data_IF_473505434513
#
_entry.id   IF_473505434513
#
_cell.length_a   1.000
_cell.length_b   1.000
_cell.length_c   1.000
_cell.angle_alpha   90.00
_cell.angle_beta   90.00
_cell.angle_gamma   90.00
#
_symmetry.space_group_name_H-M   'P 1'
#
loop_
_entity.id
_entity.type
_entity.pdbx_description
1 polymer ?
#
# COMPACT_ATOMS: atom_id res chain seq x y z
N UNK A 1 -7.53 -14.51 -7.09
CA UNK A 1 -8.12 -13.64 -5.71
C UNK A 1 -8.11 -14.03 -4.53
N UNK A 2 -9.33 -15.10 -4.03
CA UNK A 2 -9.37 -16.08 -3.01
C UNK A 2 -8.13 -16.52 -2.58
N UNK A 3 -7.63 -17.40 -3.49
CA UNK A 3 -6.27 -17.58 -2.82
C UNK A 3 -5.11 -16.94 -2.22
N UNK A 4 -4.98 -15.30 -2.87
CA UNK A 4 -4.52 -14.58 -2.56
C UNK A 4 -4.56 -14.17 -0.69
N UNK A 5 -6.09 -14.05 -0.41
CA UNK A 5 -6.46 -13.69 0.44
C UNK A 5 -6.39 -15.20 1.74
N UNK A 6 -6.20 -16.60 1.51
CA UNK A 6 -6.18 -17.42 2.10
C UNK A 6 -4.32 -17.10 2.39
N UNK A 7 -3.15 -16.84 1.39
CA UNK A 7 -1.99 -16.75 1.29
C UNK A 7 -1.56 -16.02 2.52
N UNK A 8 -2.41 -14.78 2.35
CA UNK A 8 -2.27 -13.68 3.47
C UNK A 8 -2.54 -14.46 4.76
N UNK A 9 -3.71 -15.04 4.73
CA UNK A 9 -3.87 -15.37 6.22
C UNK A 9 -3.01 -16.10 6.97
N UNK A 10 -2.59 -17.06 6.20
CA UNK A 10 -1.76 -18.34 6.52
C UNK A 10 -0.11 -17.21 6.99
N UNK A 11 -0.15 -16.63 5.98
CA UNK A 11 1.60 -16.01 6.66
C UNK A 11 1.22 -15.06 7.72
N UNK A 12 -0.08 -14.68 8.29
CA UNK A 12 -0.57 -13.65 9.30
C UNK A 12 -0.49 -14.40 10.35
N UNK A 13 -1.22 -16.02 10.28
CA UNK A 13 -1.05 -16.77 11.30
C UNK A 13 0.72 -17.28 12.02
N UNK A 14 1.42 -17.24 10.86
CA UNK A 14 2.72 -18.00 11.08
C UNK A 14 3.26 -16.79 11.79
N UNK A 15 3.24 -15.53 11.41
CA UNK A 15 3.87 -14.46 11.76
C UNK A 15 3.04 -14.34 13.45
N UNK A 16 1.97 -14.66 13.95
CA UNK A 16 1.82 -14.13 15.37
C UNK A 16 1.84 -15.67 16.24
N UNK A 17 2.30 -16.44 15.54
CA UNK A 17 2.61 -17.92 16.24
C UNK A 17 4.15 -17.13 16.74
N UNK A 18 5.02 -16.53 15.42
CA UNK A 18 6.32 -16.22 15.92
C UNK A 18 7.03 -15.21 16.44
N UNK A 19 5.72 -14.26 16.99
CA UNK A 19 5.71 -13.31 17.21
C UNK A 19 4.91 -13.00 18.38
N UNK A 20 5.00 -13.70 19.76
CA UNK A 20 3.68 -13.97 20.38
C UNK A 20 3.78 -12.45 21.68
N UNK A 21 4.75 -11.71 21.63
CA UNK A 21 4.85 -10.13 22.04
C UNK A 21 3.89 -9.35 21.51
N UNK A 22 3.63 -9.48 20.27
CA UNK A 22 2.30 -8.51 19.71
C UNK A 22 1.27 -9.34 19.65
N UNK A 23 0.52 -10.49 20.20
CA UNK A 23 -0.67 -10.53 20.48
C UNK A 23 -0.79 -10.51 22.21
N UNK A 24 -1.90 -9.45 22.53
CA UNK A 24 -1.67 -9.29 24.08
C UNK A 24 -1.83 -10.24 25.13
N UNK A 25 -1.21 -10.51 26.09
CA UNK A 25 -1.49 -11.14 27.21
C UNK A 25 -1.96 -10.51 28.24
N UNK A 26 -3.35 -10.51 27.91
CA UNK A 26 -4.67 -10.09 29.21
C UNK A 26 -5.70 -10.38 27.99
N UNK A 27 -7.18 -11.42 28.88
CA UNK A 27 -8.15 -11.14 28.63
C UNK A 27 -8.34 -11.85 27.18
N UNK A 28 -7.90 -13.43 27.44
CA UNK A 28 -9.11 -14.44 26.66
C UNK A 28 -8.84 -14.35 25.03
N UNK A 29 -8.35 -13.83 24.50
CA UNK A 29 -8.36 -14.31 22.85
C UNK A 29 -7.30 -15.38 22.08
N UNK A 30 -7.19 -16.41 22.88
CA UNK A 30 -6.35 -17.14 22.34
C UNK A 30 -6.06 -17.03 20.98
N UNK A 31 -4.70 -16.43 20.45
CA UNK A 31 -4.53 -16.89 19.00
C UNK A 31 -5.15 -18.01 17.93
N UNK A 32 -6.21 -18.05 17.67
CA UNK A 32 -6.37 -18.96 16.68
C UNK A 32 -6.53 -18.70 14.96
N UNK A 33 -6.63 -19.41 14.60
CA UNK A 33 -5.93 -19.77 13.36
C UNK A 33 -6.94 -18.31 11.75
N UNK A 34 -6.26 -17.67 11.44
CA UNK A 34 -6.97 -16.34 10.69
C UNK A 34 -7.33 -17.05 9.50
N UNK A 35 -8.50 -16.65 8.88
CA UNK A 35 -9.41 -17.49 7.57
C UNK A 35 -9.15 -16.01 6.18
N UNK A 36 -8.79 -16.76 5.12
CA UNK A 36 -9.53 -15.76 3.64
C UNK A 36 -10.22 -14.31 4.17
N UNK A 37 -11.62 -15.12 5.03
CA UNK A 37 -12.78 -14.09 5.05
C UNK A 37 -12.32 -13.43 5.72
N UNK A 38 -12.01 -13.67 7.14
CA UNK A 38 -11.07 -12.56 7.98
C UNK A 38 -10.24 -11.61 7.49
N UNK A 39 -9.36 -12.07 6.60
CA UNK A 39 -8.77 -11.29 5.93
C UNK A 39 -9.80 -10.13 4.97
N UNK A 40 -10.40 -10.69 4.30
CA UNK A 40 -11.35 -9.60 3.25
C UNK A 40 -11.82 -8.71 4.25
N UNK A 41 -12.67 -9.25 5.26
CA UNK A 41 -13.69 -8.30 6.05
C UNK A 41 -12.42 -6.96 6.79
N UNK A 42 -11.30 -7.60 7.13
CA UNK A 42 -10.22 -6.69 7.86
C UNK A 42 -9.82 -5.71 6.71
N UNK A 43 -9.47 -6.04 5.78
CA UNK A 43 -9.37 -5.18 4.44
C UNK A 43 -10.52 -3.82 4.18
N UNK A 44 -11.77 -4.72 3.85
CA UNK A 44 -13.12 -3.64 3.85
C UNK A 44 -13.31 -3.20 4.34
N UNK A 45 -13.19 -3.17 5.86
CA UNK A 45 -12.99 -2.19 7.12
C UNK A 45 -12.16 -0.93 6.81
N UNK A 46 -10.97 -1.07 6.32
CA UNK A 46 -10.04 -0.60 6.14
C UNK A 46 -10.18 0.84 5.23
N UNK A 47 -10.78 0.30 3.65
CA UNK A 47 -11.24 0.78 3.43
C UNK A 47 -12.26 1.78 3.32
N UNK A 48 -13.11 1.09 4.22
CA UNK A 48 -14.51 1.81 4.53
C UNK A 48 -14.07 2.91 6.14
N UNK A 49 -13.04 2.85 6.38
CA UNK A 49 -12.50 3.82 7.26
C UNK A 49 -11.87 4.94 6.46
N UNK A 50 -11.00 4.74 5.71
CA UNK A 50 -10.32 5.40 4.87
C UNK A 50 -11.65 6.62 3.90
N UNK A 51 -13.11 6.01 4.08
CA UNK A 51 -13.99 6.79 3.28
C UNK A 51 -14.68 7.43 4.46
N UNK A 52 -14.72 6.92 5.35
CA UNK A 52 -15.55 7.34 6.65
C UNK A 52 -14.09 8.06 7.72
N UNK A 53 -13.89 9.35 7.78
CA UNK A 53 -12.87 9.70 8.27
C UNK A 53 -13.59 9.91 9.98
N UNK A 54 -12.66 9.26 10.76
CA UNK A 54 -12.80 9.56 12.39
C UNK A 54 -11.81 10.12 12.92
N UNK A 55 -11.88 10.75 14.10
CA UNK A 55 -10.55 11.74 14.63
C UNK A 55 -9.24 10.50 15.18
N UNK A 56 -10.12 8.70 15.22
CA UNK A 56 -9.50 7.98 16.54
C UNK A 56 -9.86 6.52 15.90
N UNK A 57 -8.89 5.76 15.39
CA UNK A 57 -9.55 4.01 15.70
C UNK A 57 -10.87 3.60 16.34
N UNK A 58 -10.65 4.27 18.16
CA UNK A 58 -11.57 3.96 18.83
C UNK A 58 -12.86 4.57 18.78
N UNK A 59 -13.32 5.74 17.95
CA UNK A 59 -14.13 5.98 17.42
C UNK A 59 -15.30 5.52 16.39
N UNK A 60 -14.76 4.30 15.38
CA UNK A 60 -15.31 3.42 14.67
C UNK A 60 -15.87 2.43 15.47
N UNK A 61 -15.38 1.51 16.64
CA UNK A 61 -16.11 0.65 17.44
C UNK A 61 -16.80 1.15 19.20
N UNK A 62 -17.29 2.54 18.71
CA UNK A 62 -17.77 2.78 20.49
C UNK A 62 -19.51 2.30 19.95
N UNK A 63 -19.75 2.41 20.86
CA UNK A 63 -21.23 1.51 21.17
C UNK A 63 -22.09 2.55 21.32
N UNK A 64 -21.92 4.27 21.56
CA UNK A 64 -22.22 5.14 21.79
C UNK A 64 -23.51 6.01 20.46
N UNK A 65 -24.87 5.43 20.68
CA UNK A 65 -25.91 5.21 19.43
C UNK A 65 -25.53 6.71 19.10
N UNK A 66 -25.17 8.24 19.16
CA UNK A 66 -24.84 8.75 18.84
C UNK A 66 -23.58 9.24 17.71
N UNK A 67 -22.69 8.18 17.86
CA UNK A 67 -21.19 8.43 17.11
C UNK A 67 -21.06 6.65 16.42
N UNK A 68 -22.11 5.60 17.02
CA UNK A 68 -21.84 4.48 16.49
C UNK A 68 -22.15 4.30 15.36
N UNK A 69 -21.13 3.93 14.56
CA UNK A 69 -20.91 2.81 13.13
C UNK A 69 -21.08 1.47 13.47
N UNK A 70 -22.10 0.86 13.62
CA UNK A 70 -22.68 -0.11 13.99
C UNK A 70 -22.44 -2.24 12.89
N UNK A 71 -21.72 -1.41 11.32
CA UNK A 71 -21.49 -1.79 10.40
C UNK A 71 -19.95 -2.35 11.07
N UNK A 72 -18.57 -1.90 12.03
CA UNK A 72 -17.74 -2.46 12.28
C UNK A 72 -18.13 -3.35 13.63
N UNK A 73 -18.83 -3.01 14.69
CA UNK A 73 -18.73 -3.68 15.64
C UNK A 73 -19.50 -4.79 15.03
N UNK A 74 -20.33 -4.51 14.36
CA UNK A 74 -21.36 -6.05 13.94
C UNK A 74 -20.73 -7.17 12.92
N UNK A 75 -19.66 -7.05 12.45
CA UNK A 75 -18.66 -7.80 11.29
C UNK A 75 -17.25 -8.21 11.88
N UNK A 76 -16.94 -7.80 12.65
CA UNK A 76 -15.89 -7.83 13.56
C UNK A 76 -15.97 -7.74 14.79
N UNK A 77 -15.12 -8.30 15.52
CA UNK A 77 -15.07 -7.85 16.88
C UNK A 77 -13.77 -7.01 17.43
N UNK A 78 -13.97 -5.52 17.83
CA UNK A 78 -13.15 -4.73 17.62
C UNK A 78 -11.09 -5.32 18.29
N UNK A 79 -11.30 -6.66 19.14
CA UNK A 79 -10.38 -7.01 19.56
C UNK A 79 -9.49 -7.68 18.64
N UNK A 80 -10.28 -8.62 17.85
CA UNK A 80 -9.98 -9.30 16.69
C UNK A 80 -9.07 -8.31 15.85
N UNK A 81 -10.38 -7.20 14.97
CA UNK A 81 -9.97 -6.21 14.40
C UNK A 81 -7.91 -5.67 14.39
N UNK A 82 -7.91 -5.07 16.39
CA UNK A 82 -6.75 -4.62 16.34
C UNK A 82 -5.47 -5.30 16.53
N UNK A 83 -6.22 -7.04 16.90
CA UNK A 83 -4.73 -8.31 16.40
C UNK A 83 -5.00 -8.56 15.09
N UNK A 84 -5.39 -8.89 14.44
CA UNK A 84 -5.40 -8.99 13.61
C UNK A 84 -4.26 -7.77 12.55
N UNK A 85 -4.86 -6.99 12.54
CA UNK A 85 -4.05 -5.18 12.03
C UNK A 85 -2.76 -5.20 12.44
N UNK A 86 -2.66 -6.10 13.69
CA UNK A 86 -1.26 -5.89 14.67
C UNK A 86 -0.67 -6.73 13.62
N UNK A 87 -0.37 -7.94 13.67
CA UNK A 87 0.03 -9.04 13.32
C UNK A 87 0.15 -9.52 11.27
N UNK A 88 -1.04 -8.57 10.63
CA UNK A 88 -0.75 -8.81 9.52
C UNK A 88 0.07 -8.40 8.78
N UNK A 89 0.64 -9.98 8.01
CA UNK A 89 1.78 -9.85 7.62
C UNK A 89 1.50 -10.96 6.09
N UNK A 90 2.47 -10.56 4.77
CA UNK A 90 1.88 -10.39 3.42
C UNK A 90 3.22 -11.08 2.76
N UNK A 91 4.20 -11.01 3.26
CA UNK A 91 5.30 -11.97 2.74
C UNK A 91 6.54 -12.15 3.55
N UNK A 92 6.55 -13.42 3.71
CA UNK A 92 8.04 -13.95 4.66
C UNK A 92 9.09 -13.75 3.76
N UNK A 93 9.31 -13.74 2.51
CA UNK A 93 10.33 -13.84 1.97
C UNK A 93 11.34 -13.28 2.14
N UNK A 94 12.58 -13.77 1.71
CA UNK A 94 14.36 -13.76 2.68
C UNK A 94 14.94 -12.52 2.25
N UNK A 95 14.27 -11.48 1.26
CA UNK A 95 14.85 -10.42 0.64
C UNK A 95 15.24 -9.34 1.07
N UNK A 96 15.58 -9.10 2.45
CA UNK A 96 15.53 -8.42 3.30
C UNK A 96 16.02 -6.73 2.69
N UNK A 97 16.55 -7.06 1.51
CA UNK A 97 17.44 -5.58 0.84
C UNK A 97 16.14 -4.49 -0.16
N UNK A 98 15.09 -4.99 0.26
CA UNK A 98 13.83 -3.73 -0.54
C UNK A 98 13.18 -3.85 0.95
N UNK A 99 12.60 -2.49 1.25
CA UNK A 99 11.75 -2.11 2.34
C UNK A 99 10.75 -2.39 2.23
N UNK A 100 9.92 -2.70 1.51
CA UNK A 100 9.31 -2.48 0.61
C UNK A 100 8.44 -4.37 0.29
N UNK A 101 9.55 -5.36 0.37
CA UNK A 101 9.51 -6.40 0.50
C UNK A 101 7.99 -7.45 0.75
N UNK A 102 7.60 -6.97 1.98
CA UNK A 102 6.29 -6.84 2.73
C UNK A 102 5.12 -6.81 2.13
N UNK A 103 5.18 -5.74 1.49
CA UNK A 103 3.74 -5.49 0.50
C UNK A 103 4.15 -5.06 -0.89
N UNK A 104 5.12 -5.32 -1.55
CA UNK A 104 5.21 -5.71 -3.11
C UNK A 104 4.50 -6.40 -3.47
N UNK A 105 4.19 -7.95 -3.15
CA UNK A 105 3.60 -8.44 -4.11
C UNK A 105 2.34 -8.11 -4.20
N UNK A 106 1.67 -7.70 -2.95
CA UNK A 106 0.09 -7.69 -2.86
C UNK A 106 -0.10 -5.52 -3.33
N UNK A 107 1.20 -4.82 -3.90
CA UNK A 107 1.03 -3.67 -4.49
C UNK A 107 1.01 -4.21 -5.79
N UNK A 108 1.86 -4.85 -6.27
CA UNK A 108 1.97 -5.43 -7.79
C UNK A 108 0.61 -6.05 -7.70
N UNK A 109 0.39 -7.12 -7.32
CA UNK A 109 -1.24 -7.62 -7.87
C UNK A 109 -2.10 -6.45 -7.63
N UNK A 110 -2.22 -5.63 -6.86
CA UNK A 110 -3.48 -4.82 -6.70
C UNK A 110 -3.57 -3.96 -7.67
N UNK A 111 -1.93 -3.20 -7.96
CA UNK A 111 -1.79 -2.51 -9.09
C UNK A 111 -2.09 -2.87 -10.88
N UNK A 112 -1.99 -3.97 -10.62
CA UNK A 112 -2.53 -4.95 -11.99
C UNK A 112 -3.90 -5.47 -12.55
N UNK A 113 -4.43 -5.47 -11.10
CA UNK A 113 -6.09 -6.12 -10.99
C UNK A 113 -6.70 -4.62 -10.86
N UNK A 114 -6.12 -3.10 -10.56
CA UNK A 114 -6.72 -2.00 -10.57
C UNK A 114 -6.70 -1.67 -12.01
N UNK A 115 -5.36 -1.77 -12.71
CA UNK A 115 -5.01 -1.31 -14.13
C UNK A 115 -6.06 -1.72 -15.09
N UNK A 116 -6.55 -3.33 -14.76
CA UNK A 116 -6.73 -4.01 -15.71
C UNK A 116 -8.61 -3.41 -15.53
N UNK A 117 -9.37 -3.06 -14.56
CA UNK A 117 -10.35 -2.80 -14.14
C UNK A 117 -11.16 -1.68 -14.06
N UNK A 118 -10.44 -0.71 -13.78
CA UNK A 118 -10.83 1.00 -13.74
C UNK A 118 -9.71 1.52 -13.76
N UNK A 119 -8.98 1.23 -15.26
CA UNK A 119 -8.26 2.08 -16.10
C UNK A 119 -7.22 2.87 -15.15
N UNK A 120 -6.55 2.33 -13.94
CA UNK A 120 -5.87 3.50 -13.08
C UNK A 120 -4.16 2.88 -13.40
N UNK A 121 -3.80 4.03 -13.74
CA UNK A 121 -2.24 3.99 -13.98
C UNK A 121 -1.51 3.81 -12.44
N UNK A 122 -0.53 3.07 -12.56
CA UNK A 122 0.45 2.98 -11.59
C UNK A 122 1.74 3.43 -11.97
N UNK A 123 3.03 4.55 -11.50
CA UNK A 123 4.02 3.96 -12.02
C UNK A 123 4.98 3.99 -11.53
N UNK A 124 5.83 3.09 -11.56
CA UNK A 124 6.94 2.85 -10.50
C UNK A 124 8.53 3.52 -10.87
N UNK A 125 9.43 4.01 -9.78
CA UNK A 125 10.69 3.98 -10.27
C UNK A 125 11.24 3.24 -9.83
N UNK A 126 12.40 2.06 -10.17
CA UNK A 126 12.95 1.18 -9.57
C UNK A 126 14.42 1.02 -10.00
N UNK A 127 15.34 1.23 -8.57
CA UNK A 127 17.01 0.67 -8.78
C UNK A 127 17.37 -0.14 -9.52
N UNK A 128 18.52 -0.23 -10.26
CA UNK A 128 19.16 -1.00 -11.05
C UNK A 128 19.32 -2.16 -10.12
N UNK A 129 18.84 -2.25 -8.91
CA UNK A 129 18.77 -3.19 -8.09
C UNK A 129 17.65 -4.30 -8.01
N UNK A 130 17.02 -3.43 -8.47
CA UNK A 130 14.72 -3.95 -8.24
C UNK A 130 14.57 -3.48 -7.30
N UNK A 131 15.03 -2.34 -6.59
CA UNK A 131 14.63 -1.70 -5.89
C UNK A 131 13.31 -0.70 -6.33
N UNK A 132 12.35 -0.75 -5.69
CA UNK A 132 11.17 1.07 -5.72
C UNK A 132 11.54 1.21 -5.21
N UNK A 133 11.85 2.97 -5.69
CA UNK A 133 12.28 4.03 -4.84
C UNK A 133 10.98 4.88 -4.60
N UNK A 134 10.16 5.01 -5.82
CA UNK A 134 8.72 5.91 -5.59
C UNK A 134 7.66 5.23 -6.16
N UNK A 135 6.24 5.37 -5.92
CA UNK A 135 5.04 5.24 -6.62
C UNK A 135 4.26 6.29 -6.92
N UNK A 136 4.16 5.93 -8.12
CA UNK A 136 3.06 7.57 -8.41
C UNK A 136 1.79 6.92 -9.23
N UNK A 137 0.91 7.46 -8.50
CA UNK A 137 -0.69 6.90 -8.83
C UNK A 137 -1.86 8.48 -9.42
N UNK A 138 -0.95 9.60 -9.85
CA UNK A 138 -1.50 10.26 -10.69
C UNK A 138 -2.18 11.14 -9.94
N UNK A 139 -2.33 11.35 -8.80
CA UNK A 139 -2.94 12.49 -7.72
C UNK A 139 -1.78 13.36 -7.17
N UNK A 140 -0.34 13.51 -7.18
CA UNK A 140 0.10 14.59 -6.93
C UNK A 140 0.92 15.24 -7.81
N UNK A 141 0.04 16.07 -8.47
CA UNK A 141 0.77 16.82 -10.14
C UNK A 141 1.48 17.93 -9.65
N UNK A 142 2.62 18.24 -10.09
CA UNK A 142 3.47 19.21 -10.00
C UNK A 142 2.68 20.47 -10.86
N UNK A 143 2.91 21.81 -9.95
CA UNK A 143 2.15 22.58 -10.65
C UNK A 143 2.65 23.15 -11.90
N UNK A 144 2.51 22.47 -13.17
CA UNK A 144 3.07 22.83 -14.50
C UNK A 144 2.60 23.18 -15.02
N UNK A 145 3.11 24.16 -16.27
CA UNK A 145 2.38 24.99 -17.23
C UNK A 145 0.85 23.82 -18.03
N UNK A 146 0.15 24.07 -18.10
CA UNK A 146 -1.13 23.14 -18.71
C UNK A 146 -0.54 23.25 -20.27
N UNK A 147 0.31 23.04 -20.59
CA UNK A 147 1.00 23.06 -21.98
C UNK A 147 1.81 21.63 -21.58
N UNK A 148 2.12 21.15 -20.68
CA UNK A 148 3.21 20.12 -20.13
C UNK A 148 2.18 18.66 -20.59
N UNK A 149 3.34 17.95 -21.57
CA UNK A 149 2.71 16.41 -21.59
C UNK A 149 2.90 15.47 -20.33
N UNK A 150 1.17 14.52 -20.19
CA UNK A 150 1.26 14.30 -18.48
C UNK A 150 2.45 13.21 -18.33
N UNK A 151 2.94 12.59 -19.83
CA UNK A 151 4.41 12.05 -19.59
C UNK A 151 5.28 12.64 -18.83
N UNK A 152 5.54 13.85 -18.87
CA UNK A 152 6.68 14.62 -18.30
C UNK A 152 6.57 14.71 -16.87
N UNK A 153 5.38 15.19 -16.75
CA UNK A 153 4.68 15.62 -15.07
C UNK A 153 4.87 13.99 -14.47
N UNK A 154 4.81 12.87 -15.20
CA UNK A 154 4.98 11.62 -14.61
C UNK A 154 6.39 11.66 -14.11
N UNK A 155 6.85 11.71 -14.99
CA UNK A 155 8.44 11.36 -14.91
C UNK A 155 9.32 12.19 -13.79
N UNK A 156 8.84 14.40 -14.16
CA UNK A 156 9.01 14.98 -12.91
C UNK A 156 9.28 14.34 -11.89
N UNK A 157 7.46 14.02 -11.58
CA UNK A 157 7.19 14.04 -10.37
C UNK A 157 8.16 12.66 -9.39
N UNK A 158 8.22 11.89 -10.49
CA UNK A 158 8.58 10.12 -9.74
C UNK A 158 10.31 10.44 -9.42
N UNK A 159 10.93 11.34 -10.33
CA UNK A 159 12.33 11.47 -10.81
C UNK A 159 12.68 12.83 -9.95
N UNK A 160 11.94 13.81 -9.11
CA UNK A 160 12.13 15.17 -8.27
C UNK A 160 13.14 14.69 -7.63
N UNK A 161 13.99 13.85 -6.72
CA UNK A 161 14.87 13.78 -6.22
C UNK A 161 15.97 12.66 -6.39
N UNK A 162 15.94 12.69 -7.85
CA UNK A 162 16.96 11.73 -8.32
C UNK A 162 17.73 12.39 -9.95
N UNK A 163 17.40 13.94 -10.02
CA UNK A 163 18.00 14.77 -11.01
C UNK A 163 19.34 15.86 -10.23
N UNK A 164 20.14 16.07 -10.89
CA UNK A 164 21.59 16.53 -10.68
C UNK A 164 22.33 15.53 -9.99
N UNK A 165 22.04 14.46 -9.27
CA UNK A 165 23.06 13.69 -8.75
C UNK A 165 23.81 12.02 -9.40
N UNK A 166 23.81 12.94 -11.23
CA UNK A 166 24.39 11.39 -11.71
C UNK A 166 23.91 10.84 -11.89
N UNK A 167 22.95 10.07 -11.91
CA UNK A 167 22.30 9.10 -12.47
C UNK A 167 21.96 9.00 -13.71
N UNK A 168 21.68 7.68 -13.88
CA UNK A 168 21.38 7.50 -15.33
C UNK A 168 19.90 7.06 -15.04
N UNK A 169 18.84 7.30 -15.70
CA UNK A 169 17.20 6.82 -15.77
C UNK A 169 16.76 6.35 -17.24
N UNK A 170 16.84 5.24 -17.35
CA UNK A 170 16.40 4.15 -18.07
C UNK A 170 14.74 4.24 -17.94
N UNK A 171 14.05 4.53 -19.60
CA UNK A 171 12.71 4.72 -19.61
C UNK A 171 11.99 4.22 -20.82
N UNK A 172 10.76 3.63 -21.06
CA UNK A 172 10.13 3.50 -22.34
C UNK A 172 9.88 4.57 -22.88
N UNK A 173 9.68 4.36 -23.92
CA UNK A 173 9.62 4.69 -25.29
C UNK A 173 8.50 6.40 -25.47
N UNK A 174 7.02 5.84 -24.60
CA UNK A 174 6.10 6.75 -23.87
C UNK A 174 6.99 8.05 -23.20
N UNK A 175 7.69 7.55 -22.31
CA UNK A 175 8.34 8.85 -21.52
C UNK A 175 9.31 9.23 -22.62
N UNK A 176 10.03 9.13 -23.56
CA UNK A 176 10.56 9.63 -24.22
C UNK A 176 10.70 10.75 -24.53
N UNK A 177 9.20 11.08 -25.09
CA UNK A 177 9.13 12.02 -25.68
C UNK A 177 8.37 13.34 -25.27
N UNK A 178 8.53 13.42 -24.04
CA UNK A 178 8.38 14.44 -22.67
C UNK A 178 10.22 15.21 -23.53
N UNK A 179 10.00 16.16 -23.67
CA UNK A 179 11.38 17.49 -24.15
C UNK A 179 12.20 17.25 -22.78
N UNK A 180 12.85 16.30 -22.21
CA UNK A 180 13.11 16.06 -20.61
C UNK A 180 14.89 16.82 -21.12
N UNK A 181 15.76 16.39 -22.59
CA UNK A 181 17.02 16.69 -22.45
C UNK A 181 17.67 17.95 -22.23
N UNK A 182 16.75 18.65 -22.26
CA UNK A 182 17.61 20.43 -21.94
C UNK A 182 17.20 20.68 -20.43
N UNK A 183 16.43 20.34 -19.68
CA UNK A 183 16.25 20.90 -18.88
C UNK A 183 17.27 20.30 -17.59
N UNK A 184 17.47 18.56 -17.61
CA UNK A 184 17.87 18.14 -16.43
C UNK A 184 19.40 18.10 -17.26
N UNK A 185 20.16 18.93 -18.26
CA UNK A 185 21.15 19.14 -18.34
C UNK A 185 21.99 20.44 -18.13
N UNK A 186 20.86 21.33 -17.85
CA UNK A 186 21.36 23.20 -17.56
C UNK A 186 20.93 23.43 -15.89
N UNK A 187 21.40 23.06 -15.39
CA UNK A 187 21.67 23.98 -14.28
C UNK A 187 23.47 23.40 -13.50
N UNK A 188 24.25 23.62 -13.73
CA UNK A 188 25.72 24.07 -13.49
C UNK A 188 26.47 21.94 -13.88
#
# INVERSE_FOLDING_TARGET
MDEMFQYIADETYDYAENHPQHVRPGHGSDWFPTTGDEIKVLLGLLILMGIMKKPILASYCNQDPAMSTPFFLKTMPHDRFVTLLRNLYFNSGANQDDRLHKISPIIDEAAENFSAHFGAKVYKVFQSTGRARKIYVGQDRLDLPLSTLASTDVVLSLNENLFNIGYNIYMDNWFFQSRLLPEAANED
#
